data_IF_372324846881
#
_entry.id   IF_372324846881
#
_cell.length_a   1.000
_cell.length_b   1.000
_cell.length_c   1.000
_cell.angle_alpha   90.00
_cell.angle_beta   90.00
_cell.angle_gamma   90.00
#
_symmetry.space_group_name_H-M   'P 1'
#
loop_
_entity.id
_entity.type
_entity.pdbx_description
1 polymer ?
#
# COMPACT_ATOMS: atom_id res chain seq x y z
N UNK A 1 -43.65 -56.15 11.31
CA UNK A 1 -43.22 -54.83 12.06
C UNK A 1 -42.20 -54.17 11.23
N UNK A 2 -42.01 -53.11 10.98
CA UNK A 2 -41.11 -52.69 10.00
C UNK A 2 -40.43 -52.48 8.75
N UNK A 3 -41.52 -52.05 7.51
CA UNK A 3 -41.34 -51.40 6.64
C UNK A 3 -40.63 -50.44 6.44
N UNK A 4 -40.19 -50.11 5.23
CA UNK A 4 -40.04 -48.71 4.69
C UNK A 4 -39.12 -47.54 5.51
N UNK A 5 -37.66 -47.69 4.85
CA UNK A 5 -37.12 -46.34 4.56
C UNK A 5 -35.81 -46.23 3.32
N UNK A 6 -36.11 -46.57 1.73
CA UNK A 6 -34.91 -47.16 1.46
C UNK A 6 -35.23 -46.16 -0.09
N UNK A 7 -35.90 -45.39 -0.64
CA UNK A 7 -36.53 -45.31 -1.99
C UNK A 7 -36.21 -43.46 -2.20
N UNK A 8 -35.72 -42.17 -1.09
CA UNK A 8 -36.03 -41.15 -1.53
C UNK A 8 -34.94 -40.08 -1.50
N UNK A 9 -33.89 -41.12 -0.90
CA UNK A 9 -32.32 -40.23 -1.32
C UNK A 9 -31.92 -40.27 -2.91
N UNK A 10 -32.54 -40.82 -3.89
CA UNK A 10 -31.68 -41.49 -5.32
C UNK A 10 -32.23 -40.55 -6.38
N UNK A 11 -33.52 -39.37 -6.44
CA UNK A 11 -33.79 -38.73 -7.04
C UNK A 11 -33.65 -37.30 -7.13
N UNK A 12 -33.33 -36.82 -5.44
CA UNK A 12 -32.79 -35.59 -5.40
C UNK A 12 -31.43 -35.29 -6.07
N UNK A 13 -30.39 -36.56 -6.11
CA UNK A 13 -29.30 -36.02 -6.79
C UNK A 13 -28.94 -36.46 -8.77
N UNK A 14 -30.15 -36.35 -9.25
CA UNK A 14 -30.21 -36.70 -10.62
C UNK A 14 -31.00 -35.15 -11.40
N UNK A 15 -31.48 -34.34 -10.08
CA UNK A 15 -32.05 -32.92 -10.75
C UNK A 15 -30.83 -31.62 -10.31
N UNK A 16 -30.00 -32.34 -9.01
CA UNK A 16 -28.77 -31.08 -8.86
C UNK A 16 -27.53 -31.07 -10.36
N UNK A 17 -27.53 -31.93 -10.75
CA UNK A 17 -26.86 -31.94 -12.06
C UNK A 17 -27.32 -31.48 -13.05
N UNK A 18 -28.25 -31.76 -13.39
CA UNK A 18 -29.18 -30.82 -14.60
C UNK A 18 -29.43 -29.61 -13.95
N UNK A 19 -29.59 -29.03 -13.47
CA UNK A 19 -29.37 -27.49 -13.02
C UNK A 19 -28.42 -27.24 -12.95
N UNK A 20 -27.28 -27.22 -12.57
CA UNK A 20 -25.28 -27.15 -12.56
C UNK A 20 -25.54 -27.27 -14.21
N UNK A 21 -25.80 -28.39 -14.89
CA UNK A 21 -26.08 -27.91 -16.53
C UNK A 21 -26.47 -26.98 -17.35
N UNK A 22 -27.68 -26.41 -16.71
CA UNK A 22 -28.36 -25.38 -17.45
C UNK A 22 -27.65 -24.14 -16.86
N UNK A 23 -27.05 -23.57 -15.34
CA UNK A 23 -26.73 -22.77 -15.07
C UNK A 23 -25.49 -22.46 -16.31
N UNK A 24 -24.54 -23.17 -16.01
CA UNK A 24 -23.79 -23.26 -17.43
C UNK A 24 -23.84 -23.43 -18.45
N UNK A 25 -25.19 -24.01 -19.12
CA UNK A 25 -25.02 -23.90 -20.47
C UNK A 25 -25.69 -22.24 -20.79
N UNK A 26 -26.38 -21.61 -19.77
CA UNK A 26 -27.03 -20.37 -19.60
C UNK A 26 -25.74 -19.21 -19.37
N UNK A 27 -24.83 -19.54 -18.83
CA UNK A 27 -23.26 -18.89 -18.27
C UNK A 27 -22.63 -18.77 -20.03
N UNK A 28 -22.50 -19.61 -20.98
CA UNK A 28 -21.51 -20.16 -22.63
C UNK A 28 -22.30 -19.06 -22.76
N UNK A 29 -23.98 -18.83 -22.99
CA UNK A 29 -24.52 -18.27 -23.93
C UNK A 29 -24.31 -16.50 -23.71
N UNK A 30 -24.12 -16.46 -23.07
CA UNK A 30 -23.97 -14.66 -22.96
C UNK A 30 -22.55 -14.19 -22.88
N UNK A 31 -21.69 -14.99 -23.70
CA UNK A 31 -20.36 -14.15 -23.92
C UNK A 31 -20.34 -14.00 -25.79
N UNK A 32 -20.73 -12.74 -25.85
CA UNK A 32 -20.62 -11.37 -26.81
C UNK A 32 -21.34 -10.43 -26.77
N UNK A 33 -21.99 -10.36 -25.51
CA UNK A 33 -22.32 -8.79 -25.40
C UNK A 33 -21.53 -7.50 -25.05
N UNK A 34 -20.57 -7.26 -25.99
CA UNK A 34 -20.33 -6.14 -25.95
C UNK A 34 -20.28 -5.54 -24.17
N UNK A 35 -19.32 -5.79 -23.41
CA UNK A 35 -19.61 -5.15 -22.12
C UNK A 35 -19.08 -4.07 -22.19
N UNK A 36 -20.02 -2.79 -21.85
CA UNK A 36 -19.55 -1.46 -22.24
C UNK A 36 -18.28 -1.05 -21.38
N UNK A 37 -16.82 -1.02 -22.49
CA UNK A 37 -16.22 -0.25 -21.47
C UNK A 37 -15.70 0.30 -20.65
N UNK A 38 -15.31 0.00 -19.34
CA UNK A 38 -15.08 0.78 -18.48
C UNK A 38 -14.43 1.82 -18.78
N UNK A 39 -14.83 3.63 -18.32
CA UNK A 39 -13.92 4.74 -18.19
C UNK A 39 -13.60 4.57 -17.02
N UNK A 40 -11.92 4.65 -16.60
CA UNK A 40 -11.27 4.23 -15.15
C UNK A 40 -10.54 6.01 -14.72
N UNK A 41 -11.31 7.00 -14.50
CA UNK A 41 -11.55 8.36 -14.13
C UNK A 41 -9.91 8.35 -13.18
N UNK A 42 -9.89 7.75 -12.41
CA UNK A 42 -9.20 7.73 -11.02
C UNK A 42 -7.41 6.91 -11.89
N UNK A 43 -7.99 5.66 -12.39
CA UNK A 43 -6.59 5.09 -13.48
C UNK A 43 -6.34 5.84 -14.33
N UNK A 44 -6.53 6.55 -14.60
CA UNK A 44 -5.99 7.58 -15.74
C UNK A 44 -5.31 8.53 -15.29
N UNK A 45 -5.85 9.10 -14.35
CA UNK A 45 -4.43 9.87 -13.07
C UNK A 45 -3.49 9.20 -12.57
N UNK A 46 -3.82 7.92 -12.46
CA UNK A 46 -2.77 7.54 -12.13
C UNK A 46 -1.27 7.36 -12.77
N UNK A 47 -1.34 7.07 -14.40
CA UNK A 47 -0.63 6.93 -15.29
C UNK A 47 0.78 7.34 -15.44
N UNK A 48 1.15 8.77 -14.65
CA UNK A 48 2.68 8.71 -14.10
C UNK A 48 3.32 8.01 -13.49
N UNK A 49 2.23 7.76 -12.85
CA UNK A 49 3.45 6.53 -10.98
C UNK A 49 2.89 5.28 -12.16
N UNK A 50 2.30 4.99 -12.22
CA UNK A 50 2.40 2.91 -13.16
C UNK A 50 3.75 2.88 -14.04
N UNK A 51 3.64 4.51 -14.97
CA UNK A 51 5.64 4.46 -15.79
C UNK A 51 6.52 5.05 -14.49
N UNK A 52 6.28 5.51 -13.36
CA UNK A 52 7.47 4.95 -12.65
C UNK A 52 7.60 4.15 -11.95
N UNK A 53 6.36 3.06 -11.85
CA UNK A 53 6.89 1.97 -10.97
C UNK A 53 7.28 0.90 -12.17
N UNK A 54 6.56 0.97 -13.70
CA UNK A 54 7.11 0.30 -15.09
C UNK A 54 8.96 0.60 -14.92
N UNK A 55 9.32 2.06 -14.74
CA UNK A 55 10.49 2.32 -15.23
C UNK A 55 11.36 2.09 -13.94
N UNK A 56 11.11 1.91 -12.18
CA UNK A 56 12.10 1.39 -11.38
C UNK A 56 11.92 0.16 -11.40
N UNK A 57 11.06 -1.00 -12.35
CA UNK A 57 10.70 -2.16 -12.33
C UNK A 57 10.11 -2.85 -11.29
N UNK A 58 9.44 -2.12 -10.78
CA UNK A 58 8.42 -2.40 -9.77
C UNK A 58 7.46 -3.52 -10.26
N UNK A 59 6.95 -3.47 -11.81
CA UNK A 59 5.72 -3.86 -11.77
C UNK A 59 5.70 -3.98 -13.68
N UNK A 60 5.24 -5.06 -13.69
CA UNK A 60 5.58 -5.52 -14.85
C UNK A 60 4.13 -5.65 -15.88
N UNK A 61 3.21 -4.43 -15.76
CA UNK A 61 1.83 -4.42 -16.46
C UNK A 61 2.62 -3.84 -17.93
N UNK A 62 1.33 -3.98 -18.87
CA UNK A 62 1.72 -3.75 -19.91
C UNK A 62 0.31 -2.80 -19.88
N UNK A 63 -0.01 -1.48 -20.14
CA UNK A 63 -1.56 -1.10 -20.33
C UNK A 63 -2.26 -0.87 -21.64
N UNK A 64 -2.88 -1.52 -21.81
CA UNK A 64 -3.97 -1.06 -23.32
C UNK A 64 -4.90 -0.69 -23.39
N UNK A 65 -4.43 0.36 -24.28
CA UNK A 65 -5.51 1.93 -24.44
C UNK A 65 -6.14 1.27 -25.51
N UNK A 66 -7.35 1.33 -25.73
CA UNK A 66 -8.45 1.71 -26.67
C UNK A 66 -8.15 2.49 -27.82
N UNK A 67 -7.88 1.97 -28.93
CA UNK A 67 -7.34 2.75 -29.97
C UNK A 67 -8.44 4.30 -30.29
N UNK A 68 -9.54 3.58 -30.18
CA UNK A 68 -11.10 4.55 -30.57
C UNK A 68 -10.94 5.39 -29.66
N UNK A 69 -11.47 5.43 -28.25
CA UNK A 69 -11.20 6.43 -27.24
C UNK A 69 -10.19 6.88 -26.45
N UNK A 70 -8.78 6.33 -26.94
CA UNK A 70 -7.48 6.80 -25.97
C UNK A 70 -7.68 6.30 -24.35
N UNK A 71 -8.82 5.85 -24.03
CA UNK A 71 -9.42 5.65 -22.88
C UNK A 71 -8.51 4.06 -22.23
N UNK A 72 -8.20 4.22 -21.11
CA UNK A 72 -7.92 3.02 -20.40
C UNK A 72 -8.94 1.52 -20.42
N UNK A 73 -8.11 0.49 -21.26
CA UNK A 73 -9.19 -0.51 -21.37
C UNK A 73 -8.65 -2.13 -20.61
N UNK A 74 -7.71 -1.83 -20.26
CA UNK A 74 -7.27 -3.22 -19.73
C UNK A 74 -5.41 -2.81 -18.59
N UNK A 75 -5.48 -3.96 -17.68
CA UNK A 75 -4.08 -4.56 -17.48
C UNK A 75 -3.56 -5.22 -17.99
N UNK A 76 -3.20 -5.94 -18.40
CA UNK A 76 -2.17 -7.06 -19.09
C UNK A 76 -0.75 -7.57 -18.39
N UNK A 77 -0.64 -8.71 -17.97
CA UNK A 77 0.58 -8.93 -17.77
C UNK A 77 0.79 -10.48 -18.91
N UNK A 78 2.26 -10.23 -19.31
CA UNK A 78 2.23 -11.35 -20.18
C UNK A 78 3.70 -11.08 -20.62
N UNK A 79 4.74 -12.19 -20.52
CA UNK A 79 6.46 -12.51 -21.17
C UNK A 79 6.43 -12.42 -22.28
N UNK A 80 5.17 -11.90 -23.00
CA UNK A 80 5.59 -11.74 -24.51
C UNK A 80 5.36 -10.08 -24.65
N UNK A 81 5.38 -9.46 -23.73
CA UNK A 81 5.69 -7.88 -23.82
C UNK A 81 6.94 -7.09 -23.54
N UNK A 82 7.10 -5.81 -24.04
CA UNK A 82 8.91 -5.69 -24.35
C UNK A 82 9.22 -5.03 -22.85
N UNK A 83 8.21 -4.89 -22.14
CA UNK A 83 7.83 -3.96 -20.42
C UNK A 83 8.46 -5.74 -19.26
N UNK A 84 8.38 -6.64 -19.72
CA UNK A 84 8.54 -7.25 -18.97
C UNK A 84 9.78 -8.04 -18.83
N UNK A 85 10.62 -7.61 -20.31
CA UNK A 85 12.03 -7.82 -20.26
C UNK A 85 12.77 -6.83 -19.39
N UNK A 86 12.33 -5.44 -19.20
CA UNK A 86 13.05 -4.16 -19.22
C UNK A 86 12.75 -4.89 -17.35
N UNK A 87 11.67 -5.07 -16.75
CA UNK A 87 11.38 -5.13 -15.55
C UNK A 87 12.13 -6.80 -15.25
N UNK A 88 12.76 -7.91 -15.84
CA UNK A 88 13.35 -8.74 -15.79
C UNK A 88 14.98 -7.82 -15.71
N UNK A 89 14.97 -7.02 -16.84
CA UNK A 89 16.71 -6.60 -16.46
C UNK A 89 17.02 -5.75 -15.53
N UNK A 90 15.93 -5.10 -15.21
CA UNK A 90 15.90 -4.05 -13.75
C UNK A 90 15.86 -5.20 -12.54
N UNK A 91 15.37 -6.04 -12.29
CA UNK A 91 15.33 -6.84 -11.22
C UNK A 91 16.83 -7.60 -11.02
N UNK A 92 17.46 -8.60 -11.87
CA UNK A 92 18.33 -8.66 -12.09
C UNK A 92 19.82 -7.37 -12.03
N UNK A 93 19.38 -6.58 -12.42
CA UNK A 93 20.72 -5.44 -12.18
C UNK A 93 20.56 -5.03 -10.82
N UNK A 94 19.51 -5.35 -10.24
CA UNK A 94 19.22 -4.64 -8.80
C UNK A 94 19.90 -5.56 -8.02
N UNK A 95 19.44 -6.89 -7.79
CA UNK A 95 19.65 -7.80 -7.14
C UNK A 95 21.52 -8.44 -7.21
N UNK A 96 22.41 -8.10 -8.82
CA UNK A 96 24.00 -7.49 -8.59
C UNK A 96 24.38 -6.51 -8.28
N UNK A 97 23.20 -5.74 -7.65
CA UNK A 97 23.82 -4.08 -7.26
C UNK A 97 24.07 -4.08 -5.83
N UNK A 98 22.90 -5.15 -5.28
CA UNK A 98 22.84 -5.25 -3.92
C UNK A 98 24.39 -6.39 -3.60
N UNK A 99 24.39 -7.63 -4.73
CA UNK A 99 25.63 -8.19 -4.09
C UNK A 99 27.05 -7.72 -4.28
N UNK A 100 27.02 -6.43 -5.20
CA UNK A 100 28.17 -6.28 -5.40
C UNK A 100 28.58 -5.10 -4.05
N UNK A 101 27.27 -4.19 -3.82
CA UNK A 101 27.22 -3.47 -2.64
C UNK A 101 26.99 -4.05 -0.94
N UNK A 102 26.85 -5.36 -0.70
CA UNK A 102 27.22 -6.59 0.45
C UNK A 102 29.07 -6.92 0.47
N UNK A 103 29.69 -7.04 -0.93
CA UNK A 103 30.66 -7.44 -0.75
C UNK A 103 31.45 -6.07 -0.50
N UNK A 104 31.62 -4.78 -1.02
CA UNK A 104 32.35 -4.44 -0.60
C UNK A 104 31.48 -3.20 1.17
N UNK A 105 30.26 -3.82 1.71
CA UNK A 105 30.39 -3.42 2.53
C UNK A 105 30.65 -4.04 3.89
N UNK A 106 31.81 -5.33 3.26
CA UNK A 106 31.74 -6.91 4.25
C UNK A 106 33.35 -6.20 4.61
N UNK A 107 33.95 -5.44 3.49
CA UNK A 107 35.58 -5.12 3.75
C UNK A 107 35.37 -3.87 4.63
N UNK A 108 34.30 -3.08 4.32
CA UNK A 108 34.30 -2.09 5.22
C UNK A 108 33.83 -2.73 7.03
N UNK A 109 32.82 -3.50 7.07
CA UNK A 109 32.92 -4.36 8.37
C UNK A 109 33.73 -5.04 8.53
N UNK A 110 34.52 -5.52 8.15
CA UNK A 110 36.10 -6.09 8.40
C UNK A 110 36.72 -4.97 9.39
N UNK A 111 37.22 -3.75 7.95
CA UNK A 111 37.86 -2.61 8.62
C UNK A 111 37.25 -1.90 10.46
N UNK A 112 35.66 -2.14 10.50
CA UNK A 112 35.14 -1.26 11.70
C UNK A 112 36.03 -2.46 12.66
N UNK A 113 35.57 -3.56 12.33
CA UNK A 113 35.34 -5.26 13.54
C UNK A 113 37.16 -4.78 13.83
N UNK A 114 38.23 -4.11 12.67
CA UNK A 114 39.60 -4.17 13.72
C UNK A 114 39.67 -2.86 14.37
N UNK A 115 38.83 -2.05 14.55
CA UNK A 115 39.25 -1.24 15.16
C UNK A 115 39.03 -1.32 16.91
N UNK A 116 39.59 -1.13 17.62
CA UNK A 116 39.02 -1.50 19.21
C UNK A 116 38.47 -0.58 19.56
N UNK A 117 38.17 0.81 18.63
CA UNK A 117 37.57 1.64 19.80
C UNK A 117 36.03 1.37 19.22
N UNK A 118 35.54 0.64 18.26
CA UNK A 118 34.11 0.21 17.97
C UNK A 118 33.15 -0.24 18.65
N UNK A 119 32.15 0.19 19.46
CA UNK A 119 31.55 -0.73 19.96
C UNK A 119 30.84 -2.12 19.27
N UNK A 120 31.19 -3.88 19.63
CA UNK A 120 30.40 -4.51 18.96
C UNK A 120 28.68 -4.26 18.97
N UNK A 121 27.83 -3.62 19.38
CA UNK A 121 26.89 -2.82 18.96
C UNK A 121 26.42 -2.17 17.70
N UNK A 122 27.57 -0.64 17.15
CA UNK A 122 27.50 -0.62 16.26
C UNK A 122 27.21 -1.67 15.02
N UNK A 123 28.83 -2.81 15.04
CA UNK A 123 28.90 -3.55 14.12
C UNK A 123 27.27 -4.51 13.94
N UNK A 124 27.09 -5.13 15.08
CA UNK A 124 25.19 -5.49 14.79
C UNK A 124 24.35 -4.77 14.34
N UNK A 125 24.08 -3.29 14.61
CA UNK A 125 23.18 -2.73 14.36
C UNK A 125 23.32 -2.22 12.87
N UNK A 126 24.30 -2.01 12.37
CA UNK A 126 24.84 -2.24 10.75
C UNK A 126 24.27 -3.30 10.17
N UNK A 127 24.90 -4.16 10.50
CA UNK A 127 24.79 -5.67 9.98
C UNK A 127 22.81 -5.53 9.64
N UNK A 128 22.52 -5.62 10.56
CA UNK A 128 20.54 -5.79 10.73
C UNK A 128 20.24 -4.75 10.12
N UNK A 129 20.70 -3.39 10.05
CA UNK A 129 20.12 -2.49 9.14
C UNK A 129 20.12 -3.38 7.34
N UNK A 130 21.60 -3.37 7.03
CA UNK A 130 21.80 -3.97 5.94
C UNK A 130 20.98 -5.46 5.13
N UNK A 131 20.81 -6.51 6.15
CA UNK A 131 19.60 -7.25 5.99
C UNK A 131 18.27 -6.89 5.56
N UNK A 132 18.07 -6.01 6.26
CA UNK A 132 16.76 -5.15 6.89
C UNK A 132 16.35 -4.66 5.22
N UNK A 133 17.73 -4.23 4.41
CA UNK A 133 17.43 -3.36 3.35
C UNK A 133 17.45 -4.42 2.26
N UNK A 134 17.88 -5.38 2.29
CA UNK A 134 17.72 -6.73 1.49
C UNK A 134 16.01 -7.07 1.66
N UNK A 135 16.15 -7.51 2.74
CA UNK A 135 14.57 -7.87 3.17
C UNK A 135 13.70 -6.69 2.19
N UNK A 136 13.72 -5.13 2.75
CA UNK A 136 12.84 -4.30 1.93
C UNK A 136 12.69 -4.91 0.17
N UNK A 137 14.08 -5.52 -0.24
CA UNK A 137 13.81 -5.38 -1.42
C UNK A 137 13.59 -6.48 -1.96
N UNK A 138 13.62 -7.81 -1.07
CA UNK A 138 12.42 -8.90 -1.45
C UNK A 138 10.35 -9.06 -1.13
N UNK A 139 10.67 -7.86 -0.45
CA UNK A 139 9.15 -7.12 0.06
C UNK A 139 8.97 -6.55 -0.95
N UNK A 140 9.37 -6.11 -1.75
CA UNK A 140 9.14 -5.31 -2.87
C UNK A 140 8.45 -6.24 -3.60
N UNK A 141 8.69 -7.44 -4.27
CA UNK A 141 9.42 -8.18 -4.94
C UNK A 141 7.57 -9.18 -5.00
N UNK A 142 7.35 -9.34 -3.72
CA UNK A 142 6.45 -10.19 -3.28
C UNK A 142 5.01 -9.48 -3.46
N UNK A 143 5.36 -8.17 -3.54
CA UNK A 143 3.97 -7.44 -3.88
C UNK A 143 3.50 -7.85 -5.60
N UNK A 144 4.72 -7.65 -5.92
CA UNK A 144 4.76 -7.86 -7.50
C UNK A 144 3.83 -9.75 -7.80
N UNK A 145 4.17 -10.76 -7.17
CA UNK A 145 4.04 -11.98 -7.20
C UNK A 145 2.49 -11.93 -6.73
N UNK A 146 2.01 -11.35 -5.69
CA UNK A 146 0.58 -10.80 -5.29
C UNK A 146 -0.45 -10.33 -6.05
N UNK A 147 0.00 -10.06 -7.69
CA UNK A 147 -0.68 -9.44 -8.69
C UNK A 147 -2.15 -9.30 -8.97
N UNK A 148 -2.68 -10.72 -8.35
CA UNK A 148 -4.18 -11.28 -8.57
C UNK A 148 -5.24 -10.99 -8.01
N UNK A 149 -4.28 -10.70 -6.89
CA UNK A 149 -5.33 -9.97 -5.54
C UNK A 149 -5.51 -8.63 -6.21
N UNK A 150 -4.08 -7.45 -5.99
CA UNK A 150 -4.30 -6.49 -7.12
C UNK A 150 -5.25 -5.90 -7.71
N UNK A 151 -5.49 -6.96 -8.64
CA UNK A 151 -5.84 -6.68 -9.98
C UNK A 151 -7.94 -6.86 -9.23
N UNK A 152 -7.96 -7.48 -7.98
CA UNK A 152 -9.24 -8.29 -7.65
C UNK A 152 -9.88 -6.60 -6.97
N UNK A 153 -8.52 -6.31 -5.87
CA UNK A 153 -8.96 -4.98 -5.23
C UNK A 153 -9.04 -3.82 -6.49
N UNK A 154 -8.51 -3.69 -7.96
CA UNK A 154 -9.19 -2.63 -8.69
C UNK A 154 -10.44 -2.87 -9.27
N UNK A 155 -10.36 -4.26 -9.87
CA UNK A 155 -12.12 -4.61 -10.43
C UNK A 155 -12.94 -4.18 -8.92
N UNK A 156 -13.24 -4.58 -7.41
CA UNK A 156 -13.87 -4.09 -6.82
C UNK A 156 -13.89 -2.70 -6.55
N UNK A 157 -12.86 -1.47 -6.37
CA UNK A 157 -12.70 -0.40 -7.16
C UNK A 157 -13.77 0.24 -8.12
N UNK A 158 -13.75 -0.21 -9.22
CA UNK A 158 -14.47 -0.55 -10.66
C UNK A 158 -15.72 -0.58 -10.23
N UNK A 159 -16.24 -1.76 -9.92
CA UNK A 159 -17.38 -1.90 -9.12
C UNK A 159 -17.87 -0.67 -8.71
N UNK A 160 -17.44 0.12 -7.64
CA UNK A 160 -17.79 1.32 -6.83
C UNK A 160 -17.92 2.26 -7.37
N UNK A 161 -17.23 2.78 -8.68
CA UNK A 161 -17.03 3.75 -9.53
C UNK A 161 -18.35 3.62 -10.39
N UNK A 162 -18.87 2.31 -10.74
CA UNK A 162 -20.03 2.14 -11.54
C UNK A 162 -21.25 1.97 -10.92
N UNK A 163 -20.90 1.90 -9.36
CA UNK A 163 -22.02 1.92 -8.06
C UNK A 163 -22.27 3.66 -7.68
N UNK A 164 -21.60 4.57 -8.30
CA UNK A 164 -21.51 6.12 -8.16
C UNK A 164 -22.36 6.48 -9.55
N UNK A 165 -21.65 6.00 -10.50
CA UNK A 165 -22.18 6.97 -11.81
C UNK A 165 -21.17 7.86 -12.68
N UNK A 166 -21.10 8.05 -13.13
CA UNK A 166 -20.14 8.75 -14.77
C UNK A 166 -20.35 10.26 -14.27
N UNK A 167 -22.02 11.14 -14.07
CA UNK A 167 -21.87 12.10 -13.74
C UNK A 167 -21.35 12.51 -12.24
N UNK A 168 -21.31 11.73 -11.25
CA UNK A 168 -21.60 12.06 -10.38
C UNK A 168 -19.74 12.25 -9.74
N UNK A 169 -18.86 11.23 -10.71
CA UNK A 169 -17.60 11.22 -10.32
C UNK A 169 -17.20 12.21 -11.08
N UNK A 170 -17.64 12.62 -12.49
CA UNK A 170 -17.02 13.96 -13.12
C UNK A 170 -17.00 15.46 -12.51
N UNK A 171 -18.09 15.30 -11.66
CA UNK A 171 -17.92 16.71 -10.55
C UNK A 171 -17.25 16.73 -9.87
N UNK A 172 -16.93 15.67 -8.84
CA UNK A 172 -16.22 15.51 -7.51
C UNK A 172 -14.89 15.25 -7.64
N UNK A 173 -14.14 14.20 -8.93
CA UNK A 173 -13.12 13.41 -8.72
C UNK A 173 -11.57 14.92 -9.27
N UNK A 174 -11.86 15.80 -9.95
CA UNK A 174 -10.85 16.03 -11.15
C UNK A 174 -9.86 17.17 -10.29
N UNK A 175 -9.76 17.52 -9.24
CA UNK A 175 -8.72 18.69 -8.35
C UNK A 175 -8.30 17.73 -7.10
N UNK A 176 -9.10 16.82 -6.16
CA UNK A 176 -8.49 16.31 -4.85
C UNK A 176 -7.44 15.85 -5.26
N UNK A 177 -7.30 14.43 -6.13
CA UNK A 177 -6.92 13.30 -6.01
C UNK A 177 -5.38 13.47 -7.02
N UNK A 178 -5.54 14.50 -7.89
CA UNK A 178 -3.95 15.01 -8.69
C UNK A 178 -3.55 15.49 -8.06
N UNK A 179 -3.59 16.14 -7.29
CA UNK A 179 -2.85 17.25 -5.99
C UNK A 179 -2.25 16.30 -5.29
N UNK A 180 -3.08 15.50 -4.14
CA UNK A 180 -2.27 14.42 -3.82
C UNK A 180 -1.20 13.60 -4.41
N UNK A 181 -1.76 12.89 -5.82
CA UNK A 181 -0.42 12.33 -6.52
C UNK A 181 0.86 12.73 -6.76
N UNK A 182 0.91 14.44 -7.57
CA UNK A 182 2.30 15.06 -7.50
C UNK A 182 2.46 14.71 -6.34
N UNK A 183 1.86 15.87 -4.94
CA UNK A 183 2.58 15.50 -3.60
C UNK A 183 3.30 14.50 -2.99
N UNK A 184 2.77 13.16 -3.14
CA UNK A 184 3.36 12.09 -3.07
C UNK A 184 4.55 11.46 -4.18
N UNK A 185 4.08 11.81 -5.55
CA UNK A 185 5.54 12.00 -6.20
C UNK A 185 6.62 12.63 -5.65
N UNK A 186 6.52 13.64 -5.31
CA UNK A 186 7.68 14.63 -4.80
C UNK A 186 8.12 13.96 -3.57
N UNK A 187 7.11 13.29 -2.39
CA UNK A 187 7.80 12.48 -1.35
C UNK A 187 8.38 11.37 -1.50
N UNK A 188 8.23 10.89 -2.90
CA UNK A 188 9.10 9.65 -3.24
C UNK A 188 10.46 10.12 -3.86
N UNK A 189 10.25 10.94 -4.79
CA UNK A 189 11.85 11.17 -5.13
C UNK A 189 12.75 11.97 -4.43
N UNK A 190 12.03 13.01 -3.44
CA UNK A 190 12.88 14.01 -3.20
C UNK A 190 14.22 13.15 -1.65
N UNK A 191 13.35 12.26 -1.15
CA UNK A 191 14.32 11.17 -0.29
C UNK A 191 15.18 10.20 -0.90
N UNK A 192 14.94 9.84 -2.07
CA UNK A 192 16.30 8.95 -2.71
C UNK A 192 16.97 9.85 -3.19
N UNK A 193 16.64 11.63 -3.96
CA UNK A 193 17.45 12.41 -4.21
C UNK A 193 18.65 12.88 -2.98
N UNK A 194 17.53 13.03 -2.29
CA UNK A 194 18.79 13.54 -0.85
C UNK A 194 19.72 11.95 -0.65
N UNK A 195 19.09 11.22 -0.03
CA UNK A 195 19.36 10.07 0.40
C UNK A 195 20.87 9.49 -1.05
N UNK A 196 20.87 9.87 -2.34
CA UNK A 196 22.14 9.88 -3.42
C UNK A 196 23.08 10.75 -2.68
N UNK A 197 22.76 11.96 -2.50
CA UNK A 197 23.60 13.51 -2.08
C UNK A 197 24.18 12.95 -0.99
N UNK A 198 23.76 12.71 0.15
CA UNK A 198 24.45 12.17 1.44
C UNK A 198 25.24 11.15 1.05
N UNK A 199 24.87 9.97 0.48
CA UNK A 199 25.45 8.94 0.21
C UNK A 199 27.11 9.27 -0.45
N UNK A 200 26.77 10.12 -1.61
CA UNK A 200 28.01 10.72 -2.40
C UNK A 200 29.21 10.81 -1.17
N UNK A 201 29.12 11.55 0.26
CA UNK A 201 30.40 11.96 0.44
C UNK A 201 30.83 10.41 1.55
N UNK A 202 30.08 9.30 2.02
CA UNK A 202 30.46 8.15 2.43
C UNK A 202 31.38 7.08 1.43
N UNK A 203 30.75 7.33 -0.14
CA UNK A 203 31.21 6.70 -1.02
C UNK A 203 32.52 7.09 -2.13
N UNK A 204 33.18 8.45 -1.86
CA UNK A 204 33.84 9.45 -1.95
C UNK A 204 35.18 8.70 -0.96
N UNK A 205 35.14 8.67 0.32
CA UNK A 205 35.93 7.76 1.40
C UNK A 205 36.38 6.45 0.96
N UNK A 206 35.10 5.77 0.63
CA UNK A 206 35.33 4.48 -0.36
C UNK A 206 35.93 4.74 -1.65
N UNK A 207 35.85 5.22 -2.45
CA UNK A 207 36.14 5.32 -4.04
C UNK A 207 37.89 5.73 -3.49
N UNK A 208 38.30 6.25 -2.42
CA UNK A 208 39.93 6.58 -2.59
C UNK A 208 40.38 5.23 -2.39
N UNK A 209 40.06 4.16 -2.22
CA UNK A 209 40.73 3.35 -2.19
C UNK A 209 40.71 2.23 -3.61
N UNK A 210 39.93 3.04 -4.23
CA UNK A 210 39.94 2.23 -5.81
C UNK A 210 40.21 2.93 -6.92
N UNK A 211 41.51 3.14 -7.82
CA UNK A 211 41.61 3.57 -9.11
C UNK A 211 40.57 3.24 -10.04
N UNK A 212 39.18 2.84 -9.53
CA UNK A 212 37.97 2.74 -10.23
C UNK A 212 37.26 3.31 -11.13
N UNK A 213 36.94 2.91 -12.46
CA UNK A 213 36.56 3.36 -13.58
C UNK A 213 35.12 4.51 -12.75
N UNK A 214 35.30 5.69 -13.11
CA UNK A 214 34.14 6.79 -12.84
C UNK A 214 33.03 6.21 -13.62
N UNK A 215 32.53 5.13 -14.59
CA UNK A 215 31.31 4.62 -14.96
C UNK A 215 31.08 3.86 -14.46
N UNK A 216 31.98 2.32 -13.39
CA UNK A 216 31.36 1.76 -12.20
C UNK A 216 30.80 2.51 -11.28
N UNK A 217 31.39 3.62 -10.83
CA UNK A 217 30.96 4.11 -9.38
C UNK A 217 29.29 5.35 -10.19
N UNK A 218 28.97 5.90 -10.99
CA UNK A 218 28.07 5.83 -11.10
C UNK A 218 26.87 5.17 -12.13
N UNK A 219 27.19 4.04 -12.00
CA UNK A 219 26.19 2.19 -12.52
C UNK A 219 25.66 2.32 -11.35
N UNK A 220 26.54 2.05 -10.15
CA UNK A 220 26.43 1.79 -8.75
C UNK A 220 25.68 2.81 -8.22
N UNK A 221 25.54 4.03 -8.68
CA UNK A 221 25.06 4.73 -7.80
C UNK A 221 23.56 5.11 -8.17
N UNK A 222 23.56 4.76 -9.91
CA UNK A 222 22.49 5.08 -10.62
C UNK A 222 21.34 3.65 -10.04
N UNK A 223 22.26 2.26 -9.67
CA UNK A 223 21.14 1.35 -9.50
C UNK A 223 20.53 1.37 -7.85
N UNK A 224 21.67 2.10 -7.12
CA UNK A 224 21.18 2.67 -5.81
C UNK A 224 20.09 3.21 -5.91
N UNK A 225 20.23 4.48 -6.57
CA UNK A 225 18.60 5.22 -6.70
C UNK A 225 17.62 4.35 -6.76
N UNK A 226 17.71 3.76 -7.80
CA UNK A 226 16.70 2.95 -8.38
C UNK A 226 16.10 1.80 -7.90
N UNK A 227 16.59 1.29 -6.79
CA UNK A 227 16.43 0.90 -5.43
C UNK A 227 15.63 1.58 -4.15
N UNK A 228 16.87 2.73 -4.17
CA UNK A 228 15.92 3.90 -3.46
C UNK A 228 14.16 3.89 -3.47
N UNK A 229 14.00 4.60 -4.75
CA UNK A 229 12.97 4.89 -5.57
C UNK A 229 11.96 3.95 -5.81
N UNK A 230 12.33 2.46 -6.05
CA UNK A 230 11.38 1.14 -6.28
C UNK A 230 10.90 1.20 -4.47
N UNK A 231 11.68 1.16 -3.60
CA UNK A 231 11.19 1.12 -1.94
C UNK A 231 10.13 2.19 -1.70
N UNK A 232 10.89 3.23 -1.64
CA UNK A 232 9.70 4.57 -1.56
C UNK A 232 8.12 4.31 -2.35
N UNK A 233 8.51 4.33 -3.50
CA UNK A 233 7.14 3.70 -4.36
C UNK A 233 6.27 2.41 -3.96
N UNK A 234 6.68 1.63 -3.27
CA UNK A 234 6.29 0.66 -2.38
C UNK A 234 5.32 1.54 -1.08
N UNK A 235 6.20 2.16 -0.05
CA UNK A 235 5.70 3.04 0.60
C UNK A 235 4.24 3.80 -0.34
N UNK A 236 4.72 4.69 -1.63
CA UNK A 236 3.89 5.11 -1.27
C UNK A 236 2.47 4.37 -2.53
N UNK A 237 2.37 3.31 -2.81
CA UNK A 237 1.42 2.45 -3.48
C UNK A 237 0.69 2.30 -1.90
N UNK A 238 1.01 1.31 -1.47
CA UNK A 238 -0.02 1.25 -0.16
C UNK A 238 -0.15 2.57 0.46
N UNK A 239 -0.02 3.84 0.64
CA UNK A 239 -0.45 4.92 0.80
C UNK A 239 -1.39 5.16 0.02
N UNK A 240 -1.67 4.96 -1.81
CA UNK A 240 -2.76 5.05 -2.14
C UNK A 240 -3.60 4.10 -2.27
N UNK A 241 -3.28 2.86 -2.25
CA UNK A 241 -4.48 2.19 -1.99
C UNK A 241 -5.43 2.72 -1.24
N UNK A 242 -4.79 2.65 0.24
CA UNK A 242 -5.73 3.05 1.16
C UNK A 242 -6.22 4.46 1.27
N UNK A 243 -6.13 5.26 0.99
CA UNK A 243 -6.35 6.57 -0.04
C UNK A 243 -7.48 6.88 -0.36
N UNK A 244 -7.53 5.53 -1.66
CA UNK A 244 -8.09 5.68 -2.90
C UNK A 244 -9.47 5.00 -2.09
N UNK A 245 -9.44 3.88 -0.83
CA UNK A 245 -10.51 3.85 -0.09
C UNK A 245 -11.01 4.59 0.30
N UNK A 246 -10.09 5.07 1.53
CA UNK A 246 -10.43 6.31 1.92
C UNK A 246 -11.61 7.21 1.24
N UNK A 247 -10.71 7.57 0.18
CA UNK A 247 -11.95 8.24 -1.17
C UNK A 247 -13.00 8.20 -0.95
N UNK A 248 -13.39 7.51 -1.59
CA UNK A 248 -14.70 6.60 -1.98
C UNK A 248 -15.53 6.52 -0.50
N UNK A 249 -15.11 5.80 0.76
CA UNK A 249 -16.01 6.04 1.81
C UNK A 249 -16.07 7.62 2.02
N UNK A 250 -15.54 8.42 2.25
CA UNK A 250 -15.88 10.06 1.94
C UNK A 250 -17.14 10.31 0.98
N UNK A 251 -16.75 9.87 -0.16
CA UNK A 251 -17.94 10.60 -1.18
C UNK A 251 -19.21 9.70 -0.67
N UNK A 252 -19.29 8.46 -0.18
CA UNK A 252 -20.59 8.18 0.36
C UNK A 252 -21.15 8.63 1.38
N UNK A 253 -19.97 9.22 2.23
CA UNK A 253 -20.92 9.86 2.99
C UNK A 253 -21.53 10.95 2.64
N UNK A 254 -20.59 12.15 1.70
CA UNK A 254 -21.14 13.46 1.05
C UNK A 254 -22.43 13.21 0.40
N UNK A 255 -22.35 11.80 -0.61
CA UNK A 255 -23.27 11.21 -1.32
C UNK A 255 -24.92 11.53 -0.35
N UNK A 256 -24.80 10.46 0.83
CA UNK A 256 -25.67 10.50 1.90
C UNK A 256 -26.38 11.94 2.20
N UNK A 257 -25.63 13.04 2.61
CA UNK A 257 -26.15 14.00 2.79
C UNK A 257 -26.59 14.72 1.76
N UNK A 258 -26.32 14.87 1.27
CA UNK A 258 -26.71 15.68 -0.77
C UNK A 258 -28.22 15.13 -0.86
N UNK A 259 -28.26 13.69 -0.79
CA UNK A 259 -29.35 13.36 -1.31
C UNK A 259 -30.71 13.50 -0.26
N UNK A 260 -30.28 13.26 0.76
CA UNK A 260 -31.30 13.57 1.98
C UNK A 260 -31.90 15.62 2.02
N UNK A 261 -30.82 16.26 2.04
CA UNK A 261 -30.74 17.67 1.57
C UNK A 261 -32.16 18.19 0.33
N UNK A 262 -31.92 17.09 -1.00
CA UNK A 262 -33.29 16.76 -1.27
C UNK A 262 -34.19 16.24 -1.70
N UNK A 263 -34.49 15.33 -0.50
CA UNK A 263 -35.82 14.42 -0.33
C UNK A 263 -36.81 14.69 0.89
N UNK A 264 -35.96 15.85 1.54
CA UNK A 264 -36.67 16.79 2.80
C UNK A 264 -37.58 17.65 1.83
N UNK A 265 -37.51 18.07 0.57
CA UNK A 265 -38.80 18.42 -0.43
C UNK A 265 -39.79 17.86 -1.11
N UNK A 266 -39.45 16.23 -1.22
CA UNK A 266 -40.09 15.33 -1.85
C UNK A 266 -40.88 14.04 -0.80
N UNK A 267 -41.56 14.00 -1.09
CA UNK A 267 -42.72 13.14 -0.08
C UNK A 267 -42.56 11.46 -0.70
N UNK A 268 -41.61 10.80 -0.62
CA UNK A 268 -41.63 9.74 -1.10
C UNK A 268 -40.64 8.50 -0.39
N UNK A 269 -41.45 7.64 0.28
CA UNK A 269 -40.36 6.27 1.17
C UNK A 269 -39.83 5.61 0.44
N UNK A 270 -40.13 5.26 -0.80
CA UNK A 270 -39.88 4.12 -1.14
C UNK A 270 -38.40 4.41 -2.28
N UNK A 271 -37.73 5.67 -1.89
CA UNK A 271 -36.43 6.23 -2.49
C UNK A 271 -35.54 5.50 -1.43
N UNK A 272 -35.94 6.31 -0.02
CA UNK A 272 -34.90 6.11 0.60
C UNK A 272 -34.17 4.51 0.76
N UNK A 273 -35.54 2.87 0.57
CA UNK A 273 -34.39 2.00 0.66
C UNK A 273 -33.62 1.32 -0.60
N UNK A 274 -34.00 2.25 -1.72
CA UNK A 274 -32.95 2.41 -2.97
C UNK A 274 -31.41 2.56 -2.73
N UNK A 275 -31.89 4.09 -2.13
CA UNK A 275 -30.49 4.68 -2.11
C UNK A 275 -29.68 3.67 -1.10
N UNK A 276 -30.59 3.54 0.32
CA UNK A 276 -30.01 2.75 1.89
C UNK A 276 -28.99 0.95 1.35
N UNK A 277 -30.14 0.75 0.16
CA UNK A 277 -29.18 -0.88 -0.54
C UNK A 277 -28.12 -0.71 -1.09
N UNK A 278 -28.49 0.83 -2.22
CA UNK A 278 -27.34 0.65 -2.90
C UNK A 278 -26.22 1.24 -2.24
N UNK A 279 -25.84 2.15 -1.26
CA UNK A 279 -25.06 2.30 -0.30
C UNK A 279 -24.48 0.86 0.53
N UNK A 280 -25.00 0.10 0.75
CA UNK A 280 -24.57 -0.60 1.90
C UNK A 280 -23.81 -1.69 0.72
N UNK A 281 -24.34 -2.19 -0.45
CA UNK A 281 -23.80 -2.47 -1.52
C UNK A 281 -22.22 -2.12 -2.07
N UNK A 282 -22.63 -0.45 -2.10
CA UNK A 282 -20.67 0.65 -2.17
C UNK A 282 -20.05 -0.20 -1.52
N UNK A 283 -20.75 -0.08 0.33
CA UNK A 283 -19.29 0.07 1.29
C UNK A 283 -18.94 -1.76 1.58
N UNK A 284 -19.96 -2.83 1.15
CA UNK A 284 -19.49 -4.19 1.07
C UNK A 284 -18.35 -4.29 -0.32
N UNK A 285 -18.45 -3.85 -1.26
CA UNK A 285 -17.58 -3.52 -2.35
C UNK A 285 -15.94 -2.90 -1.63
N UNK A 286 -16.14 -1.81 -1.36
CA UNK A 286 -15.33 -1.22 -0.47
C UNK A 286 -14.80 -2.01 0.53
N UNK A 287 -15.39 -2.75 1.50
CA UNK A 287 -14.55 -3.70 2.20
C UNK A 287 -14.15 -4.84 1.53
N UNK A 288 -14.45 -5.56 0.28
CA UNK A 288 -13.92 -6.55 -0.66
C UNK A 288 -12.44 -6.10 -0.74
N UNK A 289 -12.46 -4.75 -1.51
CA UNK A 289 -11.15 -4.04 -2.12
C UNK A 289 -10.30 -3.71 -0.77
N UNK A 290 -10.43 -3.53 0.58
CA UNK A 290 -9.48 -3.14 1.87
C UNK A 290 -9.37 -4.67 1.82
N UNK A 291 -9.99 -5.84 2.18
CA UNK A 291 -9.86 -7.13 2.37
C UNK A 291 -8.47 -7.78 1.49
N UNK A 292 -8.78 -7.43 0.11
CA UNK A 292 -7.87 -8.02 -0.91
C UNK A 292 -6.69 -7.08 -0.64
N UNK A 293 -6.55 -5.98 -0.22
CA UNK A 293 -5.54 -4.94 -0.29
C UNK A 293 -4.56 -5.16 0.87
N UNK A 294 -5.14 -5.69 2.15
CA UNK A 294 -4.87 -5.92 3.43
C UNK A 294 -4.18 -7.40 3.43
N UNK A 295 -4.86 -8.39 2.16
CA UNK A 295 -4.14 -9.07 1.78
C UNK A 295 -2.89 -9.22 1.02
N UNK A 296 -2.68 -8.53 0.50
CA UNK A 296 -1.44 -8.02 -0.26
C UNK A 296 0.01 -7.33 0.71
N UNK A 297 -0.70 -6.70 1.19
CA UNK A 297 0.27 -5.37 2.18
C UNK A 297 0.24 -5.79 3.72
N UNK A 298 -0.16 -6.83 4.11
CA UNK A 298 -0.49 -7.19 5.56
C UNK A 298 1.13 -7.54 5.60
N UNK A 299 1.53 -8.79 5.51
CA UNK A 299 3.02 -9.18 5.55
C UNK A 299 4.11 -8.10 5.43
N UNK A 300 3.88 -7.30 4.27
CA UNK A 300 4.63 -6.55 3.86
C UNK A 300 5.17 -5.07 4.95
N UNK A 301 4.05 -4.67 5.44
CA UNK A 301 3.49 -3.83 6.34
C UNK A 301 4.44 -4.53 7.56
N UNK A 302 4.27 -5.11 7.76
CA UNK A 302 4.74 -5.84 9.32
C UNK A 302 6.48 -5.67 9.49
N UNK A 303 7.07 -6.11 8.16
CA UNK A 303 8.06 -6.19 7.65
C UNK A 303 9.00 -4.74 7.38
N UNK A 304 8.22 -3.98 6.99
CA UNK A 304 8.42 -2.43 6.50
C UNK A 304 8.40 -1.81 8.04
N UNK A 305 7.59 -1.74 8.40
CA UNK A 305 7.16 -1.13 10.20
C UNK A 305 8.08 -1.70 10.84
N UNK A 306 8.80 -3.12 11.26
CA UNK A 306 10.16 -3.52 11.72
C UNK A 306 11.37 -3.41 11.28
N UNK A 307 11.76 -3.11 9.73
CA UNK A 307 12.67 -2.32 9.52
C UNK A 307 12.99 -1.55 9.53
N UNK A 308 12.32 -0.18 9.67
CA UNK A 308 12.02 1.09 9.81
C UNK A 308 12.50 1.30 10.76
N UNK A 309 11.39 0.91 11.97
CA UNK A 309 11.63 1.38 13.39
C UNK A 309 13.42 0.82 13.67
N UNK A 310 13.54 -0.40 13.55
CA UNK A 310 15.06 -0.73 13.63
C UNK A 310 16.15 0.28 12.81
N UNK A 311 16.12 0.57 11.87
CA UNK A 311 16.97 1.38 11.28
C UNK A 311 16.65 3.36 12.18
N UNK A 312 15.32 3.44 12.44
CA UNK A 312 15.22 4.69 13.61
C UNK A 312 16.03 4.64 14.44
N UNK A 313 16.07 3.45 15.34
CA UNK A 313 16.73 3.15 16.41
C UNK A 313 18.08 3.08 16.39
N UNK A 314 19.01 2.46 14.98
CA UNK A 314 19.83 2.22 14.75
C UNK A 314 20.91 3.61 14.28
N UNK A 315 20.54 4.19 13.83
CA UNK A 315 20.75 5.68 13.12
C UNK A 315 20.05 6.49 14.55
N UNK A 316 19.73 6.23 15.09
CA UNK A 316 19.67 7.37 16.28
C UNK A 316 20.91 7.55 17.16
N UNK A 317 21.28 6.11 17.64
CA UNK A 317 22.34 5.94 18.50
C UNK A 317 23.53 5.75 17.82
N UNK A 318 23.94 5.71 16.42
CA UNK A 318 24.68 5.91 15.76
C UNK A 318 25.33 7.25 15.62
N UNK A 319 24.41 8.36 15.29
CA UNK A 319 24.41 9.44 15.31
C UNK A 319 24.35 10.40 17.06
N UNK A 320 23.75 9.99 17.88
CA UNK A 320 24.48 10.18 19.20
C UNK A 320 25.66 9.59 19.62
N UNK A 321 26.29 8.39 19.45
CA UNK A 321 27.39 8.19 19.37
C UNK A 321 28.59 8.84 18.88
N UNK A 322 28.43 9.33 17.56
CA UNK A 322 29.25 10.37 16.60
C UNK A 322 29.70 11.15 17.66
N UNK A 323 28.42 12.28 18.33
CA UNK A 323 29.14 13.20 18.89
C UNK A 323 29.74 12.75 20.56
N UNK A 324 29.77 12.01 21.08
CA UNK A 324 30.51 11.38 22.28
C UNK A 324 31.86 10.82 21.89
N UNK A 325 31.69 10.44 20.70
CA UNK A 325 33.11 9.66 20.20
C UNK A 325 33.55 9.81 19.13
N UNK A 326 34.85 10.16 19.30
CA UNK A 326 35.41 10.85 17.84
C UNK A 326 35.78 9.40 17.15
N UNK A 327 35.22 9.05 15.80
CA UNK A 327 35.84 7.98 14.60
C UNK A 327 35.78 8.86 13.33
N UNK A 328 36.69 8.82 12.88
CA UNK A 328 36.61 9.04 11.22
C UNK A 328 35.80 8.69 10.66
N UNK A 329 35.53 7.18 10.67
CA UNK A 329 34.68 6.40 9.71
C UNK A 329 32.63 7.11 10.22
N UNK A 330 32.44 7.34 11.34
CA UNK A 330 31.55 7.63 11.74
C UNK A 330 31.15 8.95 11.28
N UNK A 331 32.15 10.20 11.60
CA UNK A 331 32.31 11.56 11.05
C UNK A 331 31.82 11.65 9.65
N UNK A 332 32.29 11.15 8.65
CA UNK A 332 32.06 10.80 7.30
C UNK A 332 30.73 10.69 7.04
N UNK A 333 30.15 9.63 8.01
CA UNK A 333 28.43 9.82 8.17
C UNK A 333 27.31 10.87 8.77
N UNK A 334 27.61 11.89 9.31
CA UNK A 334 27.12 12.24 10.43
C UNK A 334 26.30 13.45 9.55
N UNK A 335 26.12 13.62 8.59
CA UNK A 335 25.03 14.23 7.89
C UNK A 335 23.89 12.88 7.23
N UNK A 336 24.44 11.99 7.27
CA UNK A 336 23.51 10.53 6.45
C UNK A 336 22.56 10.20 7.66
N UNK A 337 23.45 10.07 9.04
CA UNK A 337 22.38 9.66 9.77
C UNK A 337 21.15 10.16 10.73
N UNK A 338 21.24 11.62 10.82
CA UNK A 338 20.14 12.25 11.06
C UNK A 338 19.09 12.53 9.69
N UNK A 339 19.41 11.90 8.31
CA UNK A 339 18.82 12.32 7.37
C UNK A 339 18.29 10.78 6.97
N UNK A 340 18.45 9.64 7.15
CA UNK A 340 17.72 8.50 7.33
C UNK A 340 17.05 8.46 8.41
N UNK A 341 17.34 8.68 9.65
CA UNK A 341 16.55 8.97 10.63
C UNK A 341 14.91 9.62 10.55
N UNK A 342 15.54 10.80 10.17
CA UNK A 342 13.84 11.43 9.79
C UNK A 342 13.06 11.14 8.17
N UNK A 343 13.76 10.37 7.43
CA UNK A 343 12.94 9.60 6.31
C UNK A 343 12.47 8.37 6.71
N UNK A 344 13.12 7.89 7.59
CA UNK A 344 12.68 6.32 8.21
C UNK A 344 11.34 6.79 8.68
N UNK A 345 11.48 7.63 9.74
CA UNK A 345 10.03 8.35 10.41
C UNK A 345 9.58 8.72 9.98
N UNK A 346 9.40 9.42 9.08
CA UNK A 346 8.67 9.83 7.89
C UNK A 346 7.80 9.07 7.19
N UNK A 347 8.52 7.78 6.67
CA UNK A 347 7.86 6.70 6.47
C UNK A 347 6.59 5.25 6.91
N UNK A 348 7.32 5.39 8.17
CA UNK A 348 6.29 5.04 9.58
C UNK A 348 5.27 5.41 9.64
N UNK A 349 5.27 7.22 9.71
CA UNK A 349 3.92 7.87 9.54
C UNK A 349 3.07 7.95 8.86
N UNK A 350 3.67 7.99 7.28
CA UNK A 350 2.66 7.91 6.26
C UNK A 350 2.07 6.44 6.13
N UNK A 351 2.87 5.33 6.58
CA UNK A 351 2.07 4.54 6.83
C UNK A 351 0.91 4.10 7.83
N UNK A 352 1.46 4.62 9.14
CA UNK A 352 0.35 4.58 10.30
C UNK A 352 -0.74 5.82 9.73
N UNK A 353 -0.81 6.76 8.61
CA UNK A 353 -1.24 7.53 8.60
C UNK A 353 -2.42 6.92 7.42
N UNK A 354 -2.01 6.23 7.20
CA UNK A 354 -2.91 6.07 5.36
C UNK A 354 -3.57 4.67 5.86
N UNK A 355 -3.76 3.71 7.07
CA UNK A 355 -3.94 2.65 7.65
C UNK A 355 -5.34 3.49 8.14
N UNK A 356 -4.98 4.23 9.41
CA UNK A 356 -5.98 4.96 10.20
C UNK A 356 -6.92 5.53 9.20
N UNK A 357 -6.77 6.14 8.07
CA UNK A 357 -7.56 6.73 7.41
C UNK A 357 -9.23 7.06 7.16
N UNK A 358 -8.92 5.08 6.58
CA UNK A 358 -10.73 5.04 5.87
C UNK A 358 -11.26 4.53 7.08
N UNK A 359 -10.16 4.00 8.57
CA UNK A 359 -11.30 3.78 9.60
C UNK A 359 -11.96 5.02 10.80
N UNK A 360 -10.82 6.12 10.66
CA UNK A 360 -11.19 7.48 11.24
C UNK A 360 -12.73 7.59 10.08
N UNK A 361 -12.16 8.14 8.97
CA UNK A 361 -13.75 8.56 8.29
C UNK A 361 -14.84 7.97 8.40
N UNK A 362 -15.13 5.98 8.28
CA UNK A 362 -16.09 5.21 9.08
C UNK A 362 -16.07 5.49 10.04
N UNK A 363 -15.70 5.80 11.10
CA UNK A 363 -15.71 6.33 12.70
C UNK A 363 -16.74 7.93 12.83
N UNK A 364 -16.36 8.31 11.84
CA UNK A 364 -16.89 9.44 11.97
C UNK A 364 -18.37 9.71 11.22
N UNK A 365 -18.47 8.57 10.22
CA UNK A 365 -19.40 8.28 9.13
C UNK A 365 -20.68 7.64 10.67
N UNK A 366 -20.36 6.74 11.35
CA UNK A 366 -21.10 5.79 12.43
C UNK A 366 -21.22 6.95 13.13
N UNK A 367 -20.25 7.73 13.89
CA UNK A 367 -21.07 8.69 14.70
C UNK A 367 -22.06 9.87 14.22
N UNK A 368 -22.01 10.05 13.11
CA UNK A 368 -23.12 11.13 12.48
C UNK A 368 -24.33 10.72 12.56
N UNK A 369 -24.31 9.02 11.99
CA UNK A 369 -25.36 8.37 11.52
C UNK A 369 -25.95 7.45 12.84
N UNK A 370 -25.45 7.86 14.00
CA UNK A 370 -25.59 7.13 15.56
C UNK A 370 -26.42 8.42 15.83
N UNK A 371 -25.75 9.84 15.87
CA UNK A 371 -26.34 11.02 16.59
C UNK A 371 -27.65 11.30 15.56
N UNK A 372 -27.92 11.11 14.56
CA UNK A 372 -29.22 11.41 13.49
C UNK A 372 -29.92 10.43 13.74
N UNK A 373 -29.90 8.89 13.78
CA UNK A 373 -31.02 8.02 14.77
C UNK A 373 -31.63 8.53 16.22
N UNK A 374 -30.90 8.84 16.95
CA UNK A 374 -30.81 9.52 18.42
C UNK A 374 -31.96 10.51 17.95
N UNK A 375 -32.23 11.75 17.14
CA UNK A 375 -33.03 12.42 16.75
C UNK A 375 -34.25 11.67 16.00
N UNK A 376 -34.52 10.80 15.45
CA UNK A 376 -35.79 10.09 14.57
C UNK A 376 -36.67 9.42 15.45
N UNK A 377 -37.36 10.41 15.79
CA UNK A 377 -38.85 10.02 15.79
C UNK A 377 -39.64 8.23 15.69
N UNK A 378 -38.93 7.81 14.91
CA UNK A 378 -39.46 6.20 14.28
C UNK A 378 -38.36 4.89 14.54
N UNK A 379 -39.10 4.18 15.10
CA UNK A 379 -38.47 3.21 15.86
C UNK A 379 -37.96 1.93 14.46
N UNK A 380 -38.42 2.13 13.30
CA UNK A 380 -38.21 2.01 11.81
C UNK A 380 -36.90 2.33 11.58
N UNK A 381 -36.53 3.53 11.38
CA UNK A 381 -35.55 4.20 10.82
C UNK A 381 -34.59 4.19 11.98
N UNK A 382 -34.47 3.92 12.82
CA UNK A 382 -33.53 3.73 14.02
C UNK A 382 -32.67 1.84 13.85
N UNK A 383 -34.08 0.73 13.84
CA UNK A 383 -33.89 -0.52 13.97
C UNK A 383 -32.96 -0.26 12.63
N UNK A 384 -33.35 0.11 11.14
CA UNK A 384 -32.38 -0.16 9.92
C UNK A 384 -31.13 0.98 9.70
N UNK A 385 -30.90 2.04 9.93
CA UNK A 385 -29.96 2.71 10.60
C UNK A 385 -29.25 1.81 11.93
N UNK A 386 -29.21 0.75 12.06
CA UNK A 386 -28.66 -0.05 13.30
C UNK A 386 -28.28 -1.50 12.89
N UNK A 387 -29.56 -1.88 11.83
CA UNK A 387 -28.58 -2.79 10.63
C UNK A 387 -27.84 -2.61 9.63
N UNK A 388 -27.84 -1.17 9.11
CA UNK A 388 -26.60 -0.60 8.50
C UNK A 388 -25.41 -0.58 9.16
N UNK A 389 -25.61 0.08 10.54
CA UNK A 389 -24.27 0.17 11.50
C UNK A 389 -23.65 -1.49 11.99
N UNK A 390 -24.46 -2.20 11.67
CA UNK A 390 -24.04 -3.79 12.27
C UNK A 390 -23.53 -4.68 11.06
N UNK A 391 -23.67 -3.86 9.80
CA UNK A 391 -22.56 -4.73 8.89
C UNK A 391 -21.77 -4.21 8.16
N UNK A 392 -21.68 -2.90 8.88
CA UNK A 392 -20.25 -1.63 8.68
C UNK A 392 -19.45 -2.66 10.09
N UNK A 393 -18.69 -3.52 9.70
CA UNK A 393 -17.33 -4.18 10.25
C UNK A 393 -16.55 -2.98 10.50
N UNK A 394 -15.92 -2.34 11.27
CA UNK A 394 -14.46 -1.54 11.55
C UNK A 394 -13.28 -2.50 11.51
N UNK A 395 -13.40 -3.91 11.94
CA UNK A 395 -12.00 -4.85 11.25
C UNK A 395 -12.18 -5.15 9.94
N UNK A 396 -13.13 -4.87 9.24
CA UNK A 396 -12.96 -5.46 7.24
C UNK A 396 -12.15 -4.07 6.79
N UNK A 397 -12.29 -2.71 6.95
CA UNK A 397 -11.31 -2.20 6.62
C UNK A 397 -10.15 -1.68 6.98
N UNK A 398 -9.17 -2.40 8.46
CA UNK A 398 -8.24 -2.12 9.09
C UNK A 398 -7.23 -3.14 8.19
N UNK A 399 -5.86 -2.05 8.24
CA UNK A 399 -5.13 -2.63 7.87
C UNK A 399 -4.26 -3.04 9.05
N UNK A 400 -4.11 -5.03 9.07
CA UNK A 400 -3.42 -5.67 10.18
C UNK A 400 -2.08 -6.15 9.64
N UNK A 401 -1.48 -6.29 10.61
CA UNK A 401 0.36 -6.40 10.19
C UNK A 401 0.26 -8.12 10.56
N UNK A 402 0.44 -8.69 9.75
CA UNK A 402 0.03 -10.20 9.32
C UNK A 402 -0.64 -11.13 10.66
N UNK A 403 -1.87 -10.07 10.92
CA UNK A 403 -2.88 -10.76 11.99
C UNK A 403 -2.25 -10.54 13.37
N UNK A 404 -0.77 -9.91 13.86
CA UNK A 404 -0.33 -9.68 15.36
C UNK A 404 -1.12 -8.25 15.97
N UNK A 405 -0.84 -7.63 14.97
CA UNK A 405 -1.60 -6.09 15.25
C UNK A 405 -2.54 -4.95 14.33
N UNK A 406 -3.32 -4.19 15.18
CA UNK A 406 -4.05 -3.08 13.71
C UNK A 406 -2.93 -2.05 13.57
N UNK A 407 -3.13 -1.50 12.47
CA UNK A 407 -1.91 -0.63 11.76
C UNK A 407 -2.67 0.66 12.47
N UNK A 408 -1.90 1.71 12.82
CA UNK A 408 -3.09 2.78 12.78
C UNK A 408 -1.71 3.74 13.59
N UNK A 409 -2.57 5.07 13.66
CA UNK A 409 -1.81 6.18 14.55
C UNK A 409 -1.71 6.03 16.14
N UNK A 410 -2.46 5.05 16.37
CA UNK A 410 -2.61 4.74 17.91
C UNK A 410 -0.73 4.05 18.10
N UNK A 411 -0.42 3.60 17.48
CA UNK A 411 1.14 3.26 17.53
C UNK A 411 2.55 4.16 17.80
N UNK A 412 2.02 5.29 17.40
CA UNK A 412 3.35 6.43 17.34
C UNK A 412 3.40 6.68 18.87
N UNK A 413 2.76 6.74 20.26
CA UNK A 413 3.32 6.91 21.35
C UNK A 413 4.00 5.68 22.24
N UNK A 414 3.62 4.32 21.43
CA UNK A 414 4.18 3.26 21.82
C UNK A 414 5.48 3.02 21.04
N UNK A 415 5.61 3.71 19.93
CA UNK A 415 6.71 3.76 19.15
C UNK A 415 8.19 4.32 19.46
N UNK A 416 7.35 6.18 19.82
CA UNK A 416 8.11 6.74 20.26
C UNK A 416 8.99 6.51 21.53
N UNK A 417 8.03 6.28 22.34
CA UNK A 417 8.21 5.53 23.87
C UNK A 417 9.45 4.69 23.83
N UNK A 418 9.17 3.52 22.86
CA UNK A 418 10.27 2.68 22.84
C UNK A 418 11.10 3.25 22.41
N UNK A 419 11.44 3.76 21.25
CA UNK A 419 12.49 4.98 20.34
C UNK A 419 13.32 5.35 21.93
N UNK A 420 12.69 6.25 22.48
CA UNK A 420 13.53 6.52 23.66
C UNK A 420 13.91 5.93 24.75
N UNK A 421 13.25 4.80 25.50
CA UNK A 421 13.88 3.80 26.28
C UNK A 421 15.08 3.47 25.67
N UNK A 422 15.12 2.76 24.56
CA UNK A 422 15.98 2.07 23.75
C UNK A 422 17.55 3.13 23.96
N UNK A 423 17.62 4.86 23.14
CA UNK A 423 18.69 5.65 23.55
C UNK A 423 18.72 5.61 24.82
N UNK A 424 18.00 5.57 25.60
CA UNK A 424 18.56 6.00 26.88
C UNK A 424 19.17 4.71 28.09
N UNK A 425 18.68 3.52 27.29
CA UNK A 425 19.44 1.99 27.90
C UNK A 425 20.63 2.39 27.42
N UNK A 426 21.17 2.47 25.76
CA UNK A 426 22.16 2.49 24.61
C UNK A 426 23.13 3.63 25.16
N UNK A 427 22.93 4.63 25.78
CA UNK A 427 23.64 5.43 26.07
C UNK A 427 24.32 5.51 27.65
N UNK A 428 23.49 4.64 28.33
CA UNK A 428 24.06 4.48 29.86
C UNK A 428 25.18 3.09 30.09
N UNK A 429 24.98 2.15 28.74
CA UNK A 429 26.27 1.50 28.39
C UNK A 429 27.43 1.86 27.37
#
# INVERSE_FOLDING_TARGET
MVTSAGIITNTFKCNHQQINRIVNLQSRSYKSVAKPFLIMSVFEQLHPFVSLFQACGMIPYTIERNLATQKFAKFTFSFKHRTTWWFVLISISQVLCIVAMSFTSNNVGESLSTDKTMPVTVLILFSVTHMSRIAELLLSRCIVLRFHRLRNAVEAVQEVERLFGDKYLAQQNRNSITARFIIGFILVNLPAIGMLFVSISALESLSSLANSNILLITSMMFMLTLIYIMIDCTFFLSYLCYYIIAHYIQLLVIHSDMTEDNELQMNKRDGNFKTLRRSAKIFDTLCRASSEINDIFSAPVLFLLTTKFISVVTHAFIYIYSFIHENAVLESGNIAFPFVFITDWSRILVILASADLPVRLLRERMSAVMSRSRFSKKLTDNVEAMTLLLQIDEDRVRLTAAGLFKVGMHLIPALTGAVVTYMVILLQN
#
